data_IF_463141931485
#
_entry.id   IF_463141931485
#
_cell.length_a   1.000
_cell.length_b   1.000
_cell.length_c   1.000
_cell.angle_alpha   90.00
_cell.angle_beta   90.00
_cell.angle_gamma   90.00
#
_symmetry.space_group_name_H-M   'P 1'
#
loop_
_entity.id
_entity.type
_entity.pdbx_description
1 polymer ?
#
# COMPACT_ATOMS: atom_id res chain seq x y z
N UNK A 1 11.50 8.46 3.99
CA UNK A 1 11.53 7.95 5.87
C UNK A 1 10.11 7.16 5.71
N UNK A 2 9.99 5.66 6.61
CA UNK A 2 9.96 4.58 6.20
C UNK A 2 8.46 4.87 7.13
N UNK A 3 8.72 5.51 8.34
CA UNK A 3 7.14 5.49 8.62
C UNK A 3 6.36 6.56 8.21
N UNK A 4 6.81 7.67 7.31
CA UNK A 4 5.61 8.49 6.44
C UNK A 4 4.76 7.74 4.97
N UNK A 5 6.00 6.86 5.05
CA UNK A 5 5.33 5.98 3.63
C UNK A 5 4.34 5.21 4.26
N UNK A 6 4.99 4.18 5.02
CA UNK A 6 3.92 3.06 5.82
C UNK A 6 2.98 4.11 6.63
N UNK A 7 2.47 5.07 6.54
CA UNK A 7 1.31 5.72 7.55
C UNK A 7 0.11 6.03 6.56
N UNK A 8 0.48 5.93 5.24
CA UNK A 8 -0.43 6.92 3.97
C UNK A 8 -1.70 5.56 3.82
N UNK A 9 -1.39 4.20 3.93
CA UNK A 9 -2.48 3.14 3.51
C UNK A 9 -3.45 3.36 5.02
N UNK A 10 -2.57 3.55 5.99
CA UNK A 10 -3.84 3.21 7.56
C UNK A 10 -4.01 4.41 7.81
N UNK A 11 -3.86 5.64 7.06
CA UNK A 11 -4.98 6.44 7.26
C UNK A 11 -6.21 6.53 7.24
N UNK A 12 -6.64 5.63 6.52
CA UNK A 12 -8.50 5.35 6.26
C UNK A 12 -8.81 4.80 7.64
N UNK A 13 -8.14 3.31 7.89
CA UNK A 13 -8.27 3.03 9.32
C UNK A 13 -8.34 3.98 11.01
N UNK A 14 -7.00 4.75 10.40
CA UNK A 14 -7.26 5.63 11.66
C UNK A 14 -8.59 6.93 11.49
N UNK A 15 -8.84 7.10 10.52
CA UNK A 15 -10.13 7.97 10.58
C UNK A 15 -11.25 7.18 10.73
N UNK A 16 -11.65 5.78 10.84
CA UNK A 16 -12.59 4.72 10.70
C UNK A 16 -12.62 4.83 12.04
N UNK A 17 -11.53 4.89 13.20
CA UNK A 17 -11.89 5.37 14.69
C UNK A 17 -12.55 6.30 15.04
N UNK A 18 -12.46 7.69 14.56
CA UNK A 18 -13.07 8.83 14.82
C UNK A 18 -14.52 8.93 14.00
N UNK A 19 -14.54 8.18 12.29
CA UNK A 19 -16.08 8.46 11.59
C UNK A 19 -16.06 6.74 11.66
N UNK A 20 -17.35 6.06 11.80
CA UNK A 20 -17.84 4.79 11.45
C UNK A 20 -17.85 4.89 9.65
N UNK A 21 -16.29 4.23 9.18
CA UNK A 21 -16.88 3.93 7.85
C UNK A 21 -16.80 2.37 7.46
N UNK A 22 -17.66 2.38 6.59
CA UNK A 22 -17.91 0.61 6.14
C UNK A 22 -16.51 0.04 5.70
N UNK A 23 -16.18 -1.23 5.99
CA UNK A 23 -15.16 -2.00 5.87
C UNK A 23 -14.79 -2.00 4.40
N UNK A 24 -16.25 -2.48 3.75
CA UNK A 24 -16.65 -2.56 2.43
C UNK A 24 -15.81 -1.20 1.41
N UNK A 25 -15.81 0.04 2.37
CA UNK A 25 -15.44 1.22 1.44
C UNK A 25 -14.09 1.36 1.93
N UNK A 26 -13.40 0.83 3.41
CA UNK A 26 -12.42 1.32 3.94
C UNK A 26 -11.27 0.45 2.84
N UNK A 27 -11.66 -1.06 2.30
CA UNK A 27 -10.50 -2.02 2.22
C UNK A 27 -10.08 -1.03 0.38
N UNK A 28 -11.26 -1.02 -0.20
CA UNK A 28 -10.64 0.12 -1.70
C UNK A 28 -10.15 0.74 -1.34
N UNK A 29 -10.44 1.94 -0.33
CA UNK A 29 -9.58 3.02 -0.52
C UNK A 29 -8.30 3.07 0.29
N UNK A 30 -8.21 1.84 0.92
CA UNK A 30 -6.77 1.97 1.65
C UNK A 30 -5.61 1.23 0.82
N UNK A 31 -6.22 0.54 -0.47
CA UNK A 31 -5.61 -0.30 -1.61
C UNK A 31 -5.34 0.81 -2.24
N UNK A 32 -5.71 1.71 -2.50
CA UNK A 32 -5.86 2.92 -3.54
C UNK A 32 -4.53 3.69 -3.16
N UNK A 33 -4.60 3.83 -1.45
CA UNK A 33 -3.47 4.67 -1.22
C UNK A 33 -2.34 4.40 -1.23
N UNK A 34 -2.54 2.79 -0.90
CA UNK A 34 -1.03 1.65 -1.07
C UNK A 34 -0.43 2.10 -2.39
N UNK A 35 -1.51 1.46 -3.64
CA UNK A 35 -0.82 1.86 -5.11
C UNK A 35 -0.31 3.14 -5.05
N UNK A 36 -0.78 4.36 -4.57
CA UNK A 36 -0.64 5.58 -5.20
C UNK A 36 1.11 5.85 -3.99
N UNK A 37 0.64 5.62 -2.94
CA UNK A 37 1.98 5.61 -2.29
C UNK A 37 3.16 5.05 -2.71
N UNK A 38 3.34 3.54 -2.90
CA UNK A 38 4.11 3.09 -3.94
C UNK A 38 4.50 3.56 -4.86
N UNK A 39 3.54 3.87 -5.75
CA UNK A 39 3.78 4.74 -7.27
C UNK A 39 4.54 5.73 -6.84
N UNK A 40 3.95 6.77 -6.03
CA UNK A 40 4.73 7.72 -5.29
C UNK A 40 6.59 7.87 -4.81
N UNK A 41 6.41 7.12 -4.33
CA UNK A 41 7.69 6.30 -3.92
C UNK A 41 8.52 6.12 -5.02
N UNK A 42 8.37 4.91 -5.40
CA UNK A 42 9.15 4.92 -6.69
C UNK A 42 9.28 6.24 -8.03
N UNK A 43 8.40 7.00 -7.99
CA UNK A 43 8.18 8.06 -9.44
C UNK A 43 9.41 9.10 -7.95
N UNK A 44 8.97 9.19 -7.13
CA UNK A 44 10.01 10.45 -5.95
C UNK A 44 11.69 9.75 -6.33
N UNK A 45 11.63 8.68 -6.08
CA UNK A 45 13.34 8.14 -6.65
C UNK A 45 13.67 8.74 -7.65
N UNK A 46 12.96 8.87 -8.72
CA UNK A 46 13.77 9.39 -10.12
C UNK A 46 14.22 11.22 -10.12
N UNK A 47 13.67 11.73 -8.80
CA UNK A 47 14.44 13.33 -8.72
C UNK A 47 16.06 12.94 -8.50
N UNK A 48 16.25 11.67 -7.97
CA UNK A 48 17.28 11.40 -7.57
C UNK A 48 18.32 10.60 -8.50
N UNK A 49 17.35 9.87 -9.28
CA UNK A 49 17.94 9.15 -10.28
C UNK A 49 18.30 9.20 -11.74
N UNK A 50 17.48 10.31 -11.82
CA UNK A 50 17.24 10.81 -13.97
C UNK A 50 16.73 10.19 -14.23
N UNK A 51 15.85 8.91 -14.00
CA UNK A 51 15.44 7.77 -15.05
C UNK A 51 13.98 7.96 -15.01
N UNK A 52 12.87 7.79 -16.07
CA UNK A 52 11.61 7.82 -16.37
C UNK A 52 11.06 7.97 -14.84
N UNK A 53 9.96 8.87 -14.81
CA UNK A 53 9.38 8.92 -13.54
C UNK A 53 8.74 7.64 -13.20
N UNK A 54 7.34 7.56 -14.84
CA UNK A 54 6.44 6.28 -14.89
C UNK A 54 7.01 4.61 -14.53
N UNK A 55 8.38 4.94 -14.96
CA UNK A 55 8.88 3.66 -15.22
C UNK A 55 9.17 3.38 -13.96
N UNK A 56 9.87 4.21 -12.97
CA UNK A 56 10.43 3.63 -11.73
C UNK A 56 9.18 3.23 -11.09
N UNK A 57 7.90 4.66 -10.67
CA UNK A 57 7.07 4.23 -10.11
C UNK A 57 6.43 3.12 -10.60
N UNK A 58 5.89 2.42 -11.86
CA UNK A 58 5.28 1.14 -12.38
C UNK A 58 6.54 -0.10 -11.46
N UNK A 59 7.50 -0.21 -11.78
CA UNK A 59 8.28 -1.17 -11.08
C UNK A 59 7.91 -0.97 -9.97
N UNK A 60 7.99 0.11 -8.79
CA UNK A 60 8.11 -0.01 -7.67
C UNK A 60 6.31 -1.03 -6.89
N UNK A 61 5.22 0.01 -8.18
CA UNK A 61 3.87 -0.53 -7.94
C UNK A 61 3.65 -1.72 -8.00
N UNK A 62 4.44 -2.52 -9.04
CA UNK A 62 4.26 -4.18 -9.13
C UNK A 62 5.42 -4.89 -8.11
N UNK A 63 6.43 -4.34 -7.82
CA UNK A 63 7.24 -5.28 -6.54
C UNK A 63 6.64 -4.92 -5.44
N UNK A 64 6.22 -3.94 -4.57
CA UNK A 64 5.20 -3.87 -3.80
C UNK A 64 3.64 -4.80 -3.56
N UNK A 65 3.35 -4.42 -5.01
CA UNK A 65 1.74 -5.29 -5.21
C UNK A 65 2.20 -6.99 -4.93
N UNK A 66 3.34 -7.38 -5.74
CA UNK A 66 3.21 -8.81 -5.57
C UNK A 66 3.61 -8.77 -4.26
N UNK A 67 4.57 -8.30 -3.69
CA UNK A 67 4.79 -8.17 -2.16
C UNK A 67 3.44 -8.65 -1.10
N UNK A 68 2.35 -7.58 -1.56
CA UNK A 68 1.46 -7.20 -1.14
C UNK A 68 0.46 -9.00 -1.44
N UNK A 69 0.34 -9.28 -2.30
CA UNK A 69 -0.12 -10.67 -2.64
C UNK A 69 0.44 -11.14 -1.96
N UNK A 70 1.46 -11.84 -1.94
CA UNK A 70 2.08 -13.16 -1.07
C UNK A 70 1.77 -12.65 0.35
N UNK A 71 1.59 -11.50 1.16
CA UNK A 71 1.03 -11.56 2.33
C UNK A 71 0.02 -11.95 2.42
N UNK A 72 -0.95 -11.51 1.90
CA UNK A 72 -2.13 -11.61 1.80
C UNK A 72 -2.23 -13.27 1.59
N UNK A 73 -1.97 -13.81 0.59
CA UNK A 73 -2.29 -15.52 0.52
C UNK A 73 -1.48 -15.70 1.34
N UNK A 74 -0.33 -15.85 2.28
CA UNK A 74 0.64 -16.28 3.82
C UNK A 74 -0.91 -16.29 4.77
N UNK A 75 -1.29 -14.73 4.89
CA UNK A 75 -2.51 -14.82 5.73
C UNK A 75 -3.40 -15.72 5.40
N UNK A 76 -3.78 -15.72 4.18
CA UNK A 76 -5.39 -16.26 4.28
C UNK A 76 -4.98 -17.40 4.57
N UNK A 77 -3.82 -18.25 3.83
CA UNK A 77 -3.95 -20.03 4.27
C UNK A 77 -3.22 -20.25 6.03
N UNK A 78 -3.24 -18.98 6.59
CA UNK A 78 -3.30 -19.00 8.12
C UNK A 78 -4.24 -18.67 8.79
N UNK A 79 -4.90 -18.16 8.22
CA UNK A 79 -6.22 -17.97 8.79
C UNK A 79 -7.21 -18.91 9.69
N UNK A 80 -7.10 -20.42 9.26
CA UNK A 80 -7.45 -21.22 9.80
C UNK A 80 -6.65 -21.67 11.15
N UNK A 81 -4.98 -21.48 11.14
CA UNK A 81 -4.33 -22.10 11.99
C UNK A 81 -4.51 -21.75 13.25
N UNK A 82 -4.84 -20.11 13.11
CA UNK A 82 -4.97 -19.55 14.51
C UNK A 82 -6.27 -19.73 15.10
N UNK A 83 -6.54 -20.23 16.21
CA UNK A 83 -8.30 -20.73 16.55
C UNK A 83 -8.45 -18.99 17.00
#
# INVERSE_FOLDING_TARGET
SFVVAGSVPLLVYLLGLLFPIPADVAFPVSLALSGLALFGLGAAKVFVTQRSFAKSGVEMLLVGGLAAGVAYGVGALLKGLGG
#
